data_IF_379919240909
#
_entry.id   IF_379919240909
#
_cell.length_a   1.000
_cell.length_b   1.000
_cell.length_c   1.000
_cell.angle_alpha   90.00
_cell.angle_beta   90.00
_cell.angle_gamma   90.00
#
_symmetry.space_group_name_H-M   'P 1'
#
loop_
_entity.id
_entity.type
_entity.pdbx_description
1 polymer ?
#
# COMPACT_ATOMS: atom_id res chain seq x y z
N UNK A 1 15.40 -23.75 -12.75
CA UNK A 1 16.21 -25.34 -12.49
C UNK A 1 14.77 -26.01 -12.33
N UNK A 2 14.85 -27.17 -13.65
CA UNK A 2 14.03 -28.61 -13.44
C UNK A 2 13.70 -29.10 -12.62
N UNK A 3 15.54 -29.66 -11.98
CA UNK A 3 15.48 -30.40 -10.79
C UNK A 3 15.03 -29.60 -9.28
N UNK A 4 15.31 -28.87 -8.93
CA UNK A 4 14.78 -28.37 -7.74
C UNK A 4 12.90 -28.10 -7.66
N UNK A 5 12.50 -27.98 -9.09
CA UNK A 5 11.10 -27.84 -9.59
C UNK A 5 9.87 -28.81 -9.84
N UNK A 6 11.02 -29.65 -9.73
CA UNK A 6 10.41 -31.27 -9.61
C UNK A 6 10.09 -31.25 -11.41
N UNK A 7 10.17 -30.94 -12.04
CA UNK A 7 10.30 -31.67 -13.68
C UNK A 7 9.11 -29.86 -14.32
N UNK A 8 9.08 -29.21 -13.49
CA UNK A 8 8.71 -27.58 -13.87
C UNK A 8 9.69 -26.47 -14.34
N UNK A 9 9.09 -25.94 -15.76
CA UNK A 9 9.87 -25.19 -16.34
C UNK A 9 8.60 -23.81 -15.95
N UNK A 10 9.46 -23.12 -14.40
CA UNK A 10 8.63 -22.05 -14.33
C UNK A 10 9.32 -20.73 -14.90
N UNK A 11 8.81 -20.30 -15.89
CA UNK A 11 8.97 -18.81 -17.06
C UNK A 11 8.23 -18.36 -17.35
N UNK A 12 7.92 -17.25 -17.51
CA UNK A 12 7.09 -16.18 -18.01
C UNK A 12 6.05 -16.47 -19.46
N UNK A 13 5.25 -17.10 -19.12
CA UNK A 13 4.34 -17.35 -20.54
C UNK A 13 3.67 -18.98 -20.59
N UNK A 14 4.82 -19.38 -19.71
CA UNK A 14 4.21 -20.74 -19.81
C UNK A 14 3.29 -21.31 -18.99
N UNK A 15 2.05 -21.40 -19.59
CA UNK A 15 0.71 -21.80 -18.78
C UNK A 15 0.92 -23.30 -18.31
N UNK A 16 1.16 -24.08 -18.90
CA UNK A 16 1.22 -25.44 -18.51
C UNK A 16 1.48 -25.95 -17.18
N UNK A 17 2.86 -25.43 -16.77
CA UNK A 17 3.61 -25.92 -15.68
C UNK A 17 3.19 -24.53 -14.73
N UNK A 18 2.61 -23.55 -14.91
CA UNK A 18 2.22 -22.99 -13.72
C UNK A 18 0.99 -23.14 -13.15
N UNK A 19 0.23 -23.91 -14.21
CA UNK A 19 -1.49 -24.76 -13.70
C UNK A 19 -0.94 -25.55 -12.58
N UNK A 20 0.04 -26.39 -13.48
CA UNK A 20 0.40 -27.97 -12.38
C UNK A 20 1.15 -27.26 -11.05
N UNK A 21 1.89 -26.20 -10.90
CA UNK A 21 2.74 -25.55 -9.68
C UNK A 21 1.01 -25.21 -8.96
N UNK A 22 -0.27 -24.65 -9.49
CA UNK A 22 -1.24 -23.99 -8.54
C UNK A 22 -1.68 -25.46 -8.01
N UNK A 23 -2.05 -26.66 -8.88
CA UNK A 23 -2.39 -28.01 -8.64
C UNK A 23 -1.87 -28.56 -7.39
N UNK A 24 -0.23 -28.43 -7.57
CA UNK A 24 0.44 -29.38 -6.58
C UNK A 24 0.84 -28.30 -5.13
N UNK A 25 0.28 -26.81 -4.87
CA UNK A 25 0.14 -25.98 -4.22
C UNK A 25 -1.64 -26.53 -3.53
N UNK A 26 -2.29 -26.95 -3.94
CA UNK A 26 -3.98 -27.29 -3.16
C UNK A 26 -3.76 -28.28 -3.15
N UNK A 27 -2.96 -29.42 -3.65
CA UNK A 27 -2.36 -30.99 -3.19
C UNK A 27 -1.59 -31.06 -2.02
N UNK A 28 -0.88 -29.94 -2.08
CA UNK A 28 0.29 -29.80 -0.85
C UNK A 28 1.12 -30.79 -0.87
N UNK A 29 1.56 -30.91 -2.22
CA UNK A 29 2.59 -31.64 -2.85
C UNK A 29 4.01 -31.30 -3.40
N UNK A 30 5.22 -31.78 -4.11
CA UNK A 30 6.11 -31.36 -4.94
C UNK A 30 6.62 -29.63 -4.52
N UNK A 31 7.00 -29.03 -5.83
CA UNK A 31 7.20 -28.15 -5.50
C UNK A 31 6.24 -26.82 -4.90
N UNK A 32 4.84 -27.13 -4.52
CA UNK A 32 3.56 -26.40 -4.43
C UNK A 32 3.89 -26.06 -2.77
N UNK A 33 4.46 -27.35 -2.43
CA UNK A 33 4.73 -26.99 -0.73
C UNK A 33 5.72 -25.64 -0.63
N UNK A 34 6.84 -25.68 -1.19
CA UNK A 34 7.38 -24.46 -1.29
C UNK A 34 6.49 -23.33 -1.67
N UNK A 35 6.33 -23.47 -2.66
CA UNK A 35 5.28 -22.02 -3.41
C UNK A 35 3.99 -21.72 -2.64
N UNK A 36 3.60 -22.35 -2.14
CA UNK A 36 2.42 -21.96 -0.50
C UNK A 36 2.75 -21.31 0.82
N UNK A 37 4.79 -21.11 0.82
CA UNK A 37 4.96 -20.80 2.12
C UNK A 37 4.84 -19.08 1.57
N UNK A 38 4.80 -19.06 0.59
CA UNK A 38 4.42 -17.13 0.08
C UNK A 38 6.13 -16.39 0.09
N UNK A 39 6.00 -15.15 -0.63
CA UNK A 39 7.31 -14.58 -1.09
C UNK A 39 8.67 -14.68 0.16
N UNK A 40 8.18 -14.01 0.66
CA UNK A 40 9.03 -13.77 2.53
C UNK A 40 9.55 -14.92 2.47
N UNK A 41 9.15 -15.90 2.99
CA UNK A 41 9.52 -17.48 3.20
C UNK A 41 10.61 -17.80 2.03
N UNK A 42 10.22 -17.63 0.56
CA UNK A 42 11.14 -17.95 -0.39
C UNK A 42 12.29 -17.78 -0.61
N UNK A 43 12.13 -16.26 -0.45
CA UNK A 43 13.45 -15.88 -0.53
C UNK A 43 14.48 -15.99 0.34
N UNK A 44 14.12 -16.49 1.45
CA UNK A 44 14.86 -16.51 2.95
C UNK A 44 15.00 -18.24 2.79
N UNK A 45 14.35 -18.85 2.20
CA UNK A 45 14.42 -20.11 1.31
C UNK A 45 15.21 -20.81 0.30
N UNK A 46 15.14 -19.63 -0.50
CA UNK A 46 16.25 -19.63 -1.99
C UNK A 46 17.63 -19.27 -1.48
N UNK A 47 17.59 -17.93 -0.83
CA UNK A 47 19.41 -18.03 0.08
C UNK A 47 19.57 -19.35 0.48
N UNK A 48 19.15 -19.68 1.53
CA UNK A 48 19.77 -20.85 2.56
C UNK A 48 20.08 -22.23 1.84
N UNK A 49 19.32 -22.25 0.90
CA UNK A 49 18.86 -23.68 0.40
C UNK A 49 19.91 -23.55 -1.29
N UNK A 50 20.12 -22.68 -1.97
CA UNK A 50 20.40 -22.70 -3.35
C UNK A 50 21.37 -21.36 -3.88
N UNK A 51 21.74 -20.48 -2.77
CA UNK A 51 22.31 -19.61 -3.23
C UNK A 51 22.29 -18.50 -4.34
N UNK A 52 21.05 -18.36 -3.64
CA UNK A 52 20.47 -17.58 -4.51
C UNK A 52 20.72 -16.05 -3.45
N UNK A 53 20.81 -14.69 -4.57
CA UNK A 53 21.44 -13.70 -4.73
C UNK A 53 20.05 -13.03 -3.40
N UNK A 54 20.33 -12.76 -2.15
CA UNK A 54 19.65 -12.13 -1.25
C UNK A 54 19.11 -10.67 -1.41
N UNK A 55 20.07 -9.95 -2.55
CA UNK A 55 19.82 -8.42 -2.61
C UNK A 55 18.84 -8.16 -4.00
N UNK A 56 19.16 -9.39 -4.77
CA UNK A 56 18.15 -9.33 -5.88
C UNK A 56 17.16 -9.70 -5.93
N UNK A 57 16.87 -10.86 -4.51
CA UNK A 57 15.58 -11.41 -4.50
C UNK A 57 14.76 -10.02 -3.69
N UNK A 58 15.32 -9.34 -2.94
CA UNK A 58 14.66 -8.48 -1.70
C UNK A 58 14.20 -7.12 -3.23
N UNK A 59 15.31 -7.11 -3.65
CA UNK A 59 15.14 -5.94 -4.86
C UNK A 59 13.56 -6.43 -5.95
N UNK A 60 13.50 -7.70 -6.04
CA UNK A 60 12.15 -8.29 -6.87
C UNK A 60 11.10 -8.70 -6.28
N UNK A 61 11.13 -8.87 -5.14
CA UNK A 61 10.20 -9.21 -4.29
C UNK A 61 8.94 -8.44 -3.96
N UNK A 62 7.90 -8.75 -4.13
CA UNK A 62 6.79 -7.78 -4.30
C UNK A 62 5.59 -7.90 -3.37
N UNK A 63 6.51 -8.20 -2.14
CA UNK A 63 5.91 -8.60 -0.33
C UNK A 63 6.17 -7.43 0.42
N UNK A 64 5.27 -7.26 1.35
CA UNK A 64 4.76 -6.17 2.59
C UNK A 64 4.32 -6.80 3.78
N UNK A 65 4.67 -6.42 4.86
CA UNK A 65 4.20 -6.88 6.27
C UNK A 65 3.70 -8.82 6.23
N UNK A 66 4.13 -9.14 5.44
CA UNK A 66 3.91 -10.83 4.89
C UNK A 66 3.20 -11.68 4.25
N UNK A 67 2.47 -10.22 3.19
CA UNK A 67 1.65 -10.38 2.46
C UNK A 67 1.85 -9.73 0.74
N UNK A 68 1.86 -10.66 -0.21
CA UNK A 68 1.91 -10.22 -1.64
C UNK A 68 1.48 -8.61 -1.83
N UNK A 69 1.78 -8.25 -2.75
CA UNK A 69 0.96 -7.04 -3.26
C UNK A 69 0.14 -7.68 -4.36
N UNK A 70 -1.36 -6.66 -4.68
CA UNK A 70 -2.50 -7.27 -5.61
C UNK A 70 -2.19 -6.28 -6.86
N UNK A 71 -2.84 -6.39 -7.66
CA UNK A 71 -2.49 -6.43 -9.25
C UNK A 71 -1.90 -4.84 -9.67
N UNK A 72 -2.27 -3.92 -8.84
CA UNK A 72 -1.58 -2.77 -9.44
C UNK A 72 -0.34 -2.46 -9.09
N UNK A 73 0.55 -2.02 -10.22
CA UNK A 73 1.61 -1.47 -10.83
C UNK A 73 2.01 -0.31 -10.03
N UNK A 74 2.62 -0.10 -8.88
CA UNK A 74 2.44 1.38 -8.15
C UNK A 74 3.46 2.17 -8.79
N UNK A 75 4.12 2.03 -9.09
CA UNK A 75 6.04 2.75 -9.32
C UNK A 75 5.67 4.27 -10.04
N UNK A 76 4.64 4.40 -10.40
CA UNK A 76 4.23 5.47 -10.69
C UNK A 76 3.17 6.27 -9.88
N UNK A 77 2.41 5.89 -9.23
CA UNK A 77 1.42 6.41 -8.54
C UNK A 77 2.23 6.38 -7.17
N UNK A 78 2.58 7.50 -6.28
CA UNK A 78 2.94 7.84 -4.86
C UNK A 78 1.66 7.61 -4.02
N UNK A 79 0.71 7.91 -4.35
CA UNK A 79 -0.62 7.63 -3.83
C UNK A 79 -0.58 6.66 -3.36
N UNK A 80 -0.30 5.11 -4.38
CA UNK A 80 -0.89 4.05 -4.46
C UNK A 80 0.23 3.13 -3.81
N UNK A 81 1.50 3.84 -3.96
CA UNK A 81 2.95 3.13 -3.13
C UNK A 81 2.36 3.35 -1.73
N UNK A 82 1.75 4.57 -1.24
CA UNK A 82 1.48 4.65 0.35
C UNK A 82 0.01 3.89 0.83
N UNK A 83 -0.54 3.86 -0.37
CA UNK A 83 -1.82 2.86 -0.10
C UNK A 83 -1.63 1.58 0.16
N UNK A 84 -0.63 0.80 -0.44
CA UNK A 84 0.19 -0.21 -0.14
C UNK A 84 1.15 -0.77 1.06
N UNK A 85 1.75 0.19 0.94
CA UNK A 85 3.01 0.11 2.22
C UNK A 85 2.22 0.16 3.42
N UNK A 86 1.70 1.08 4.12
CA UNK A 86 1.05 1.71 4.78
C UNK A 86 -0.08 0.87 5.37
N UNK A 87 -0.73 -0.04 4.76
CA UNK A 87 -1.87 -0.60 5.18
C UNK A 87 -1.83 -1.51 6.69
N UNK A 88 -2.23 -1.54 7.26
CA UNK A 88 -2.41 -1.81 8.51
C UNK A 88 -2.11 -3.35 8.37
N UNK A 89 -2.82 -4.25 7.50
CA UNK A 89 -3.19 -5.68 7.35
C UNK A 89 -1.94 -6.25 6.10
N UNK A 90 -0.98 -5.77 5.29
CA UNK A 90 -0.19 -5.83 4.10
C UNK A 90 -1.12 -5.52 3.16
N UNK A 91 -0.08 -5.28 1.52
CA UNK A 91 -0.78 -4.88 0.93
C UNK A 91 -1.42 -5.07 0.05
N UNK A 92 -2.94 -4.52 0.20
CA UNK A 92 -3.84 -4.74 -0.51
C UNK A 92 -4.81 -3.04 -1.12
N UNK A 93 -5.15 -3.14 -1.96
CA UNK A 93 -5.62 -2.19 -3.02
C UNK A 93 -7.33 -1.64 -2.07
N UNK A 94 -7.35 -3.01 -1.63
CA UNK A 94 -9.10 -2.06 -0.71
C UNK A 94 -8.93 -1.18 0.10
N UNK A 95 -8.11 -1.03 0.74
CA UNK A 95 -7.88 0.25 1.98
C UNK A 95 -7.91 1.71 1.27
N UNK A 96 -6.82 1.13 0.31
CA UNK A 96 -6.41 2.85 -0.72
C UNK A 96 -6.38 2.21 -2.25
N UNK A 97 -7.58 2.67 -2.91
CA UNK A 97 -7.06 2.21 -4.30
C UNK A 97 -6.99 3.85 -4.67
N UNK A 98 -5.97 4.30 -4.98
CA UNK A 98 -5.82 5.94 -5.22
C UNK A 98 -5.09 6.35 -6.71
N UNK A 99 -4.91 5.30 -7.26
CA UNK A 99 -4.02 5.22 -8.80
C UNK A 99 -4.67 6.03 -9.93
N UNK A 100 -5.75 5.99 -9.88
CA UNK A 100 -6.81 6.86 -10.83
C UNK A 100 -7.12 8.44 -10.64
N UNK A 101 -6.80 8.59 -9.00
CA UNK A 101 -6.98 10.16 -8.68
C UNK A 101 -5.74 10.75 -8.61
N UNK A 102 -4.58 9.69 -8.36
CA UNK A 102 -3.30 10.68 -8.31
C UNK A 102 -2.34 10.62 -9.77
N UNK A 103 -2.72 9.67 -10.52
CA UNK A 103 -1.51 9.38 -11.88
C UNK A 103 -2.88 9.88 -13.23
N UNK A 104 -4.45 9.58 -13.37
CA UNK A 104 -4.93 9.65 -14.27
C UNK A 104 -5.38 10.69 -14.43
N UNK A 105 -6.31 11.36 -13.20
CA UNK A 105 -7.11 12.39 -12.83
C UNK A 105 -5.93 13.33 -12.58
N UNK A 106 -5.06 13.59 -12.24
CA UNK A 106 -4.02 14.46 -11.33
C UNK A 106 -4.68 15.27 -10.07
N UNK A 107 -5.61 14.39 -8.97
CA UNK A 107 -7.17 15.28 -8.00
C UNK A 107 -6.14 15.45 -6.90
N UNK A 108 -5.07 14.97 -6.26
CA UNK A 108 -3.91 15.19 -5.57
C UNK A 108 -2.79 15.51 -5.46
N UNK A 109 -2.58 16.57 -5.93
CA UNK A 109 -0.95 16.98 -6.65
C UNK A 109 0.11 17.30 -5.73
N UNK A 110 0.06 17.45 -4.16
CA UNK A 110 0.58 17.73 -3.26
C UNK A 110 0.87 16.86 -2.60
N UNK A 111 1.74 16.90 -1.67
CA UNK A 111 1.85 15.71 -0.59
C UNK A 111 0.79 16.03 0.67
N UNK A 112 0.04 17.03 0.81
CA UNK A 112 -0.89 17.02 2.39
C UNK A 112 -2.26 16.70 1.35
N UNK A 113 -2.50 16.63 0.17
CA UNK A 113 -3.75 15.99 -0.92
C UNK A 113 -3.59 14.91 -0.77
N UNK A 114 -2.07 14.02 -1.20
CA UNK A 114 -2.10 12.39 -0.84
C UNK A 114 -2.45 12.04 0.38
N UNK A 115 -1.89 12.75 1.54
CA UNK A 115 -1.76 12.47 3.04
C UNK A 115 -3.14 12.26 3.37
N UNK A 116 -3.94 13.65 3.22
CA UNK A 116 -5.64 13.51 3.12
C UNK A 116 -6.14 12.10 2.70
N UNK A 117 -5.95 11.88 1.66
CA UNK A 117 -6.46 10.99 0.57
C UNK A 117 -5.70 9.69 1.60
N UNK A 118 -5.24 9.28 1.88
CA UNK A 118 -4.28 8.23 2.60
C UNK A 118 -4.64 8.24 3.96
N UNK A 119 -5.63 9.23 5.01
CA UNK A 119 -6.15 9.51 5.78
C UNK A 119 -7.27 8.79 5.59
N UNK A 120 -8.16 9.57 4.55
CA UNK A 120 -9.90 9.36 4.45
C UNK A 120 -10.33 7.97 3.83
N UNK A 121 -9.62 7.13 2.43
CA UNK A 121 -10.17 6.57 2.51
C UNK A 121 -9.59 5.00 3.00
N UNK A 122 -8.88 4.83 3.53
CA UNK A 122 -8.30 4.12 4.82
C UNK A 122 -9.67 3.53 6.08
N UNK A 123 -9.79 4.94 6.08
CA UNK A 123 -11.01 5.24 7.37
C UNK A 123 -12.34 4.41 6.92
N UNK A 124 -12.40 5.73 5.92
CA UNK A 124 -13.92 5.21 5.15
C UNK A 124 -13.77 3.70 4.60
N UNK A 125 -12.82 2.97 4.23
CA UNK A 125 -13.18 1.65 3.50
C UNK A 125 -13.07 0.67 4.71
N UNK A 126 -12.79 1.33 5.89
CA UNK A 126 -12.69 0.13 7.13
C UNK A 126 -13.88 0.24 7.22
N UNK A 127 -14.83 1.67 7.62
CA UNK A 127 -16.20 1.67 8.27
C UNK A 127 -17.00 0.71 7.18
N UNK A 128 -16.79 0.23 6.14
CA UNK A 128 -17.64 -0.91 5.48
C UNK A 128 -17.39 -1.91 6.25
N UNK A 129 -16.56 -2.28 6.77
CA UNK A 129 -16.22 -3.53 7.17
C UNK A 129 -16.69 -3.83 8.43
N UNK A 130 -16.57 -2.27 9.08
CA UNK A 130 -17.64 -2.39 10.68
C UNK A 130 -18.92 -2.48 10.63
N UNK A 131 -19.85 -1.90 9.41
CA UNK A 131 -20.98 -2.04 8.90
C UNK A 131 -21.53 -3.61 8.35
N UNK A 132 -20.38 -4.43 7.93
CA UNK A 132 -20.90 -5.68 7.32
C UNK A 132 -21.72 -5.23 5.61
N UNK A 133 -21.00 -3.95 4.96
CA UNK A 133 -21.53 -3.53 3.74
C UNK A 133 -20.46 -3.60 2.42
N UNK A 134 -20.47 -3.66 1.68
CA UNK A 134 -20.04 -3.81 0.02
C UNK A 134 -19.62 -2.29 -0.23
N UNK A 135 -17.99 -2.10 -0.03
CA UNK A 135 -17.17 -0.89 -0.55
C UNK A 135 -17.88 -0.58 -2.40
N UNK A 136 -18.25 -1.51 -3.24
CA UNK A 136 -18.46 -1.21 -4.46
C UNK A 136 -19.73 -0.39 -4.64
N UNK A 137 -20.84 -0.94 -3.94
CA UNK A 137 -21.83 -0.03 -4.28
C UNK A 137 -21.81 1.69 -4.41
N UNK A 138 -20.25 1.91 -2.76
CA UNK A 138 -20.48 3.26 -3.52
C UNK A 138 -19.81 4.09 -4.28
N UNK A 139 -18.44 3.10 -5.01
CA UNK A 139 -18.02 3.43 -5.92
C UNK A 139 -17.91 3.23 -7.36
N UNK A 140 -18.48 2.13 -7.85
CA UNK A 140 -18.70 1.50 -9.07
C UNK A 140 -19.79 1.84 -9.64
N UNK A 141 -20.93 2.74 -9.24
CA UNK A 141 -21.87 3.49 -9.29
C UNK A 141 -21.38 5.11 -9.52
N UNK A 142 -21.98 5.89 -10.41
CA UNK A 142 -21.16 7.44 -9.66
C UNK A 142 -22.73 8.26 -10.33
N UNK A 143 -23.33 8.91 -9.10
CA UNK A 143 -24.25 9.67 -10.19
C UNK A 143 -23.61 11.07 -11.52
N UNK A 144 -24.76 10.85 -11.91
CA UNK A 144 -24.67 11.44 -13.52
C UNK A 144 -23.41 13.21 -13.27
N UNK A 145 -24.37 13.74 -11.81
CA UNK A 145 -24.15 14.96 -11.43
C UNK A 145 -22.57 15.14 -10.57
N UNK A 146 -22.24 14.18 -10.15
CA UNK A 146 -21.18 14.05 -9.18
C UNK A 146 -20.16 14.71 -9.80
N UNK A 147 -19.59 15.00 -10.69
CA UNK A 147 -18.53 15.67 -11.20
C UNK A 147 -18.67 17.43 -11.03
N UNK A 148 -19.95 18.06 -10.45
CA UNK A 148 -20.06 19.03 -10.36
C UNK A 148 -20.22 19.28 -8.91
N UNK A 149 -19.77 18.50 -7.70
CA UNK A 149 -19.72 18.24 -6.18
C UNK A 149 -18.40 19.12 -5.89
N UNK A 150 -18.70 19.20 -4.44
CA UNK A 150 -17.07 20.01 -4.11
C UNK A 150 -16.23 18.67 -4.38
N UNK A 151 -16.51 17.40 -3.70
CA UNK A 151 -15.33 16.68 -3.58
C UNK A 151 -15.64 15.33 -4.18
N UNK A 152 -15.70 15.02 -5.85
CA UNK A 152 -16.67 14.29 -6.66
C UNK A 152 -15.94 13.07 -6.21
N UNK A 153 -14.47 12.73 -6.28
CA UNK A 153 -14.00 11.88 -5.88
C UNK A 153 -13.88 10.95 -4.51
N UNK A 154 -15.39 11.55 -3.56
CA UNK A 154 -15.62 11.15 -2.18
C UNK A 154 -17.08 10.32 -2.87
N UNK A 155 -17.53 10.73 -3.83
CA UNK A 155 -19.25 10.61 -4.37
C UNK A 155 -19.94 10.88 -3.03
N UNK A 156 -20.06 12.07 -3.17
CA UNK A 156 -20.70 12.96 -1.15
C UNK A 156 -22.05 12.58 -1.24
N UNK A 157 -22.92 12.60 -2.93
CA UNK A 157 -24.05 11.63 -2.07
C UNK A 157 -24.05 10.47 -1.59
N UNK A 158 -23.44 9.67 -2.02
CA UNK A 158 -23.23 7.95 -1.44
C UNK A 158 -22.82 8.46 0.03
N UNK A 159 -22.04 9.11 0.45
CA UNK A 159 -21.66 9.29 1.78
C UNK A 159 -22.96 10.01 2.72
N UNK A 160 -23.47 10.39 2.45
CA UNK A 160 -25.27 10.88 2.57
C UNK A 160 -26.05 9.47 2.77
N UNK A 161 -25.95 8.75 1.83
CA UNK A 161 -26.65 7.44 1.66
C UNK A 161 -26.05 6.68 3.05
N UNK A 162 -24.92 6.69 3.31
CA UNK A 162 -24.69 5.66 4.14
C UNK A 162 -24.66 6.65 5.42
N UNK A 163 -24.82 7.79 5.66
CA UNK A 163 -25.30 8.25 6.80
C UNK A 163 -27.02 8.23 7.22
N UNK A 164 -27.40 8.29 6.51
CA UNK A 164 -29.04 8.01 6.54
C UNK A 164 -29.39 6.61 6.82
N UNK A 165 -28.95 5.82 5.84
CA UNK A 165 -29.05 4.16 6.58
C UNK A 165 -28.40 3.48 7.81
N UNK A 166 -27.16 4.24 7.96
CA UNK A 166 -26.91 3.89 9.36
C UNK A 166 -27.75 4.93 10.56
N UNK A 167 -27.96 5.91 10.55
CA UNK A 167 -28.88 6.55 11.51
C UNK A 167 -30.35 6.05 11.12
N UNK A 168 -31.31 5.44 10.33
CA UNK A 168 -32.15 4.98 10.08
C UNK A 168 -32.61 3.69 10.73
N UNK A 169 -31.64 2.86 10.57
CA UNK A 169 -31.13 1.32 11.08
C UNK A 169 -30.97 1.30 12.67
N UNK A 170 -30.02 2.34 12.74
CA UNK A 170 -29.36 2.46 14.79
C UNK A 170 -30.16 3.25 15.22
N UNK A 171 -31.22 4.38 14.86
CA UNK A 171 -31.37 5.23 16.04
C UNK A 171 -30.29 6.52 16.09
N UNK A 172 -28.88 6.06 16.03
CA UNK A 172 -28.03 7.34 16.13
C UNK A 172 -28.37 8.19 15.41
N UNK A 173 -27.29 9.39 15.72
CA UNK A 173 -27.64 10.35 14.95
C UNK A 173 -26.23 11.17 14.55
N UNK A 174 -25.49 10.80 13.61
CA UNK A 174 -24.07 10.54 13.19
C UNK A 174 -24.15 11.83 11.72
N UNK A 175 -22.99 12.44 11.59
CA UNK A 175 -22.65 12.86 10.63
C UNK A 175 -21.75 12.27 9.84
N UNK A 176 -20.92 12.64 8.72
CA UNK A 176 -20.02 12.24 7.49
C UNK A 176 -18.63 12.07 8.48
N UNK A 177 -18.54 13.34 9.92
CA UNK A 177 -17.49 13.47 10.49
C UNK A 177 -17.11 12.43 10.97
N UNK A 178 -18.10 12.20 11.95
CA UNK A 178 -18.38 11.12 13.14
C UNK A 178 -17.97 9.77 12.00
N UNK A 179 -18.64 9.34 11.04
CA UNK A 179 -18.84 8.27 10.23
C UNK A 179 -17.30 7.95 10.22
N UNK A 180 -16.17 8.60 9.59
CA UNK A 180 -15.13 8.41 9.37
C UNK A 180 -14.19 8.70 11.18
N UNK A 181 -15.13 9.15 12.03
CA UNK A 181 -14.03 9.12 13.27
C UNK A 181 -13.97 8.22 13.95
N UNK A 182 -15.47 6.62 13.38
CA UNK A 182 -15.67 5.79 14.11
C UNK A 182 -14.82 4.75 14.11
N UNK A 183 -14.32 4.50 12.65
CA UNK A 183 -13.26 3.68 11.73
C UNK A 183 -11.91 4.20 11.95
N UNK A 184 -11.79 5.27 11.97
CA UNK A 184 -10.56 6.34 12.41
C UNK A 184 -9.80 5.39 14.26
N UNK A 185 -10.99 5.27 15.02
CA UNK A 185 -10.85 4.99 16.36
C UNK A 185 -10.04 3.15 16.48
N UNK A 186 -10.60 2.28 15.43
CA UNK A 186 -10.36 1.21 15.12
C UNK A 186 -9.47 1.16 14.21
N UNK A 187 -8.96 1.82 13.46
CA UNK A 187 -7.33 2.09 12.80
C UNK A 187 -6.34 2.22 13.55
N UNK A 188 -6.89 3.35 14.02
CA UNK A 188 -5.71 3.15 15.10
C UNK A 188 -5.72 2.27 16.01
N UNK A 189 -6.31 1.66 16.61
CA UNK A 189 -6.38 0.26 17.74
C UNK A 189 -5.63 -0.70 17.12
N UNK A 190 -5.75 -0.88 15.40
CA UNK A 190 -5.30 -1.86 14.28
C UNK A 190 -3.84 -1.91 14.72
N UNK A 191 -3.49 -0.72 14.25
CA UNK A 191 -2.10 0.18 14.27
C UNK A 191 -1.41 -0.22 15.74
N UNK A 192 -2.10 -0.43 16.98
CA UNK A 192 -1.35 -0.46 18.22
C UNK A 192 -1.04 -1.68 18.34
N UNK A 193 -2.50 -2.60 17.93
CA UNK A 193 -1.94 -3.97 18.19
C UNK A 193 -1.42 -4.88 17.20
N UNK A 194 -0.57 -4.06 16.03
CA UNK A 194 0.17 -4.59 15.36
C UNK A 194 1.56 -3.99 16.01
N UNK A 195 1.91 -2.86 16.67
CA UNK A 195 3.01 -2.19 17.64
C UNK A 195 3.14 -3.47 18.55
N UNK A 196 2.30 -3.71 19.46
CA UNK A 196 1.85 -4.54 20.58
C UNK A 196 2.78 -5.79 20.01
N UNK A 197 2.36 -6.01 18.84
CA UNK A 197 2.81 -7.57 18.62
C UNK A 197 4.20 -7.69 17.76
N UNK A 198 5.21 -6.20 18.06
CA UNK A 198 6.14 -5.97 17.47
C UNK A 198 6.41 -5.44 15.95
N UNK A 199 5.05 -4.91 15.29
CA UNK A 199 5.18 -4.71 14.15
C UNK A 199 4.82 -3.31 13.60
N UNK A 200 4.18 -2.90 13.13
CA UNK A 200 3.56 -1.21 13.04
C UNK A 200 4.36 -0.06 13.21
N UNK A 201 5.56 -0.45 12.84
CA UNK A 201 6.49 1.08 12.79
C UNK A 201 6.75 1.65 11.57
N UNK A 202 7.39 2.58 11.25
CA UNK A 202 7.85 3.45 9.76
C UNK A 202 8.63 2.25 9.17
N UNK A 203 9.79 2.01 10.00
CA UNK A 203 10.55 0.38 9.25
C UNK A 203 9.68 -0.67 8.42
N UNK A 204 8.21 -1.18 9.51
CA UNK A 204 7.36 -1.79 8.46
C UNK A 204 6.39 -1.25 7.46
N UNK A 205 6.35 0.16 7.15
CA UNK A 205 5.40 0.59 6.57
C UNK A 205 6.05 0.71 5.12
N UNK A 206 7.77 0.71 5.41
CA UNK A 206 8.73 0.52 4.12
C UNK A 206 8.02 -0.33 2.81
N UNK A 207 7.81 0.27 1.39
CA UNK A 207 7.34 -0.12 0.30
C UNK A 207 8.97 -1.25 0.01
N UNK A 208 8.33 -1.94 -0.82
CA UNK A 208 9.10 -3.03 -1.56
C UNK A 208 9.85 -2.57 -3.00
N UNK A 209 11.54 -2.68 -2.90
CA UNK A 209 12.40 -1.95 -3.91
C UNK A 209 11.43 -1.69 -5.66
N UNK A 210 10.81 -2.86 -5.50
CA UNK A 210 10.15 -3.21 -6.93
C UNK A 210 9.10 -2.07 -6.92
N UNK A 211 8.43 -1.78 -6.44
CA UNK A 211 7.27 -1.00 -5.96
C UNK A 211 7.63 0.77 -6.52
N UNK A 212 8.73 0.82 -5.81
CA UNK A 212 9.38 2.71 -6.44
C UNK A 212 9.68 2.47 -7.76
N UNK A 213 10.36 1.74 -8.32
CA UNK A 213 10.62 1.99 -9.52
C UNK A 213 11.51 0.99 -10.71
N UNK A 214 12.34 1.32 -11.78
CA UNK A 214 12.77 0.27 -12.58
C UNK A 214 14.14 -0.62 -11.34
N UNK A 215 13.98 -1.90 -11.46
CA UNK A 215 14.74 -2.86 -10.77
C UNK A 215 16.35 -3.20 -11.61
N UNK A 216 16.39 -3.55 -13.01
CA UNK A 216 17.26 -3.66 -13.60
C UNK A 216 17.28 -2.70 -14.60
N UNK A 217 18.17 -2.87 -15.57
CA UNK A 217 18.89 -2.29 -16.02
C UNK A 217 17.55 -2.31 -17.93
N UNK A 218 16.96 -3.20 -18.08
CA UNK A 218 16.73 -3.82 -18.93
C UNK A 218 15.13 -3.45 -18.62
N UNK A 219 14.82 -3.33 -17.49
CA UNK A 219 13.26 -2.37 -16.96
C UNK A 219 13.44 -1.24 -17.06
N UNK A 220 14.79 -0.65 -16.67
CA UNK A 220 14.55 0.87 -17.54
C UNK A 220 14.60 0.93 -18.85
N UNK A 221 15.30 0.34 -19.74
CA UNK A 221 15.62 0.62 -21.01
C UNK A 221 14.52 0.84 -21.69
N UNK A 222 13.27 -0.64 -21.25
CA UNK A 222 12.19 -0.83 -21.84
C UNK A 222 11.44 0.89 -21.85
N UNK A 223 11.88 1.57 -20.82
CA UNK A 223 10.87 2.83 -20.97
C UNK A 223 12.12 4.27 -20.84
N UNK A 224 13.40 3.67 -21.38
CA UNK A 224 14.23 5.14 -21.44
C UNK A 224 13.55 6.22 -21.23
N UNK A 225 12.78 6.60 -22.34
CA UNK A 225 12.75 8.15 -23.35
C UNK A 225 11.64 8.81 -21.85
N UNK A 226 10.65 7.67 -21.41
CA UNK A 226 10.52 8.45 -19.91
C UNK A 226 11.01 8.51 -18.87
N UNK A 227 11.98 7.91 -18.62
CA UNK A 227 12.87 8.00 -17.16
C UNK A 227 13.46 9.10 -17.38
N UNK A 228 14.76 9.21 -18.64
CA UNK A 228 15.68 10.19 -18.82
C UNK A 228 14.63 11.49 -19.20
N UNK A 229 13.45 11.66 -19.60
CA UNK A 229 12.40 12.88 -19.25
C UNK A 229 12.50 13.06 -17.81
N UNK A 230 12.19 12.06 -17.16
CA UNK A 230 11.88 12.58 -15.70
C UNK A 230 12.96 12.76 -15.34
N UNK A 231 14.15 12.15 -15.19
CA UNK A 231 15.45 12.77 -14.60
C UNK A 231 15.64 13.98 -15.04
N UNK A 232 15.20 14.67 -16.08
CA UNK A 232 15.43 16.22 -16.59
C UNK A 232 14.36 17.22 -15.94
N UNK A 233 12.89 16.31 -15.75
CA UNK A 233 12.27 17.47 -15.29
C UNK A 233 11.68 17.72 -14.14
N UNK A 234 12.06 16.20 -13.22
CA UNK A 234 12.33 16.24 -11.85
C UNK A 234 13.53 16.61 -11.02
N UNK A 235 14.58 16.55 -11.73
CA UNK A 235 15.68 16.71 -11.20
C UNK A 235 17.24 17.67 -11.55
N UNK A 236 16.36 18.50 -12.99
CA UNK A 236 17.45 19.23 -13.69
C UNK A 236 18.82 17.80 -14.28
N UNK A 237 18.65 16.74 -14.62
CA UNK A 237 19.72 15.97 -14.81
C UNK A 237 19.42 15.44 -16.41
N UNK A 238 20.62 15.46 -16.91
CA UNK A 238 20.60 15.34 -18.46
C UNK A 238 20.81 13.95 -17.98
N UNK A 239 20.31 13.09 -18.80
CA UNK A 239 20.62 11.40 -19.01
C UNK A 239 21.44 11.01 -20.10
N UNK A 240 22.21 12.04 -20.91
CA UNK A 240 22.32 11.85 -22.08
C UNK A 240 24.36 11.09 -21.42
N UNK A 241 25.07 10.53 -22.30
CA UNK A 241 26.47 10.03 -21.65
C UNK A 241 26.35 9.14 -20.56
N UNK A 242 25.38 8.88 -19.64
CA UNK A 242 25.22 7.95 -18.22
C UNK A 242 25.32 7.00 -18.46
N UNK A 243 25.75 5.77 -17.96
CA UNK A 243 25.74 4.59 -17.86
C UNK A 243 24.08 4.20 -17.11
N UNK A 244 23.59 3.58 -18.03
CA UNK A 244 21.80 3.21 -17.51
C UNK A 244 21.65 2.97 -15.92
N UNK A 245 23.18 1.84 -15.74
CA UNK A 245 22.64 1.72 -14.08
C UNK A 245 22.93 2.98 -12.86
N UNK A 246 23.68 3.60 -13.54
CA UNK A 246 24.18 4.79 -12.80
C UNK A 246 22.64 5.86 -12.79
N UNK A 247 21.57 5.88 -14.08
CA UNK A 247 20.53 6.36 -14.51
C UNK A 247 19.03 5.83 -13.70
N UNK A 248 19.19 4.30 -12.61
CA UNK A 248 18.51 3.73 -12.34
C UNK A 248 18.64 3.96 -10.64
N UNK A 249 20.18 3.84 -10.13
CA UNK A 249 20.35 4.14 -9.15
C UNK A 249 20.04 5.74 -8.93
N UNK A 250 19.74 6.86 -9.15
CA UNK A 250 19.14 8.08 -9.29
C UNK A 250 17.89 8.48 -9.45
N UNK A 251 17.02 7.91 -10.24
CA UNK A 251 15.71 7.79 -10.54
C UNK A 251 15.50 6.83 -8.96
N UNK A 252 16.17 5.84 -8.57
CA UNK A 252 15.85 5.21 -7.22
C UNK A 252 15.71 5.88 -6.07
N UNK A 253 16.80 6.80 -6.05
CA UNK A 253 17.22 7.26 -4.77
C UNK A 253 16.46 8.37 -4.60
N UNK A 254 15.38 9.14 -5.70
CA UNK A 254 14.87 10.29 -6.24
C UNK A 254 13.03 9.67 -5.44
N UNK A 255 12.98 8.78 -6.05
CA UNK A 255 11.57 7.97 -5.55
C UNK A 255 11.25 7.63 -4.18
N UNK A 256 12.35 6.76 -3.81
CA UNK A 256 12.27 6.53 -2.34
C UNK A 256 12.36 7.85 -1.80
N UNK A 257 12.99 8.82 -1.69
CA UNK A 257 13.19 10.29 -1.14
C UNK A 257 11.44 10.31 -1.22
N UNK A 258 11.60 10.29 -2.24
CA UNK A 258 9.60 11.29 -2.52
C UNK A 258 8.73 10.10 -1.44
N UNK A 259 9.12 9.10 -1.45
CA UNK A 259 8.18 7.95 -0.22
C UNK A 259 8.40 8.49 0.88
N UNK A 260 9.14 8.74 1.53
CA UNK A 260 9.72 9.33 3.35
C UNK A 260 9.07 10.23 3.21
N UNK A 261 8.99 11.08 2.49
CA UNK A 261 8.43 12.67 2.40
C UNK A 261 6.93 12.42 2.30
N UNK A 262 6.43 11.60 1.58
CA UNK A 262 4.95 11.04 2.07
C UNK A 262 4.73 10.38 2.83
N UNK A 263 5.30 9.22 3.56
CA UNK A 263 5.17 9.05 4.84
C UNK A 263 4.90 10.08 6.16
N UNK A 264 6.39 11.11 5.92
CA UNK A 264 5.85 12.31 6.59
C UNK A 264 4.81 12.85 6.85
N UNK A 265 4.60 13.07 5.84
CA UNK A 265 3.02 13.76 5.62
C UNK A 265 2.03 13.22 6.46
N UNK A 266 1.61 11.70 6.05
CA UNK A 266 0.57 10.89 6.56
C UNK A 266 0.71 10.81 7.56
N UNK A 267 1.54 10.54 8.35
CA UNK A 267 2.18 10.21 9.65
C UNK A 267 1.27 11.50 10.61
N UNK A 268 2.09 12.70 9.81
CA UNK A 268 1.27 13.65 10.30
C UNK A 268 -0.39 14.22 10.25
N UNK A 269 -0.87 13.82 9.29
CA UNK A 269 -2.01 13.68 8.77
C UNK A 269 -3.04 12.74 9.87
N UNK A 270 -1.97 11.94 10.10
CA UNK A 270 -3.07 11.08 10.81
C UNK A 270 -2.70 11.16 12.30
N UNK A 271 -2.04 12.02 12.95
CA UNK A 271 -1.71 12.25 14.05
C UNK A 271 -0.35 11.49 14.99
N UNK A 272 0.67 10.82 13.94
CA UNK A 272 1.37 10.20 14.63
C UNK A 272 2.63 10.32 14.40
N UNK A 273 3.41 10.18 15.37
CA UNK A 273 5.22 10.25 15.53
C UNK A 273 6.01 10.34 14.05
N UNK A 274 6.79 10.70 14.01
CA UNK A 274 7.79 10.09 12.52
C UNK A 274 7.93 8.85 12.67
N UNK A 275 8.04 7.91 13.51
CA UNK A 275 7.87 6.40 13.65
C UNK A 275 6.86 5.76 13.32
N UNK A 276 5.69 6.44 12.94
CA UNK A 276 4.46 5.67 12.83
C UNK A 276 3.58 5.55 14.24
N UNK A 277 3.68 5.59 15.30
CA UNK A 277 2.99 5.66 16.50
C UNK A 277 2.19 6.68 16.67
N UNK A 278 0.99 6.49 16.98
CA UNK A 278 0.10 7.11 17.39
C UNK A 278 0.19 8.10 18.18
N UNK A 279 -0.01 9.56 18.22
CA UNK A 279 0.41 9.80 19.51
C UNK A 279 -0.40 10.34 20.26
N UNK A 280 -0.09 10.27 21.80
CA UNK A 280 -1.04 10.03 23.06
C UNK A 280 -2.38 11.32 22.81
N UNK A 281 -2.05 12.83 22.24
CA UNK A 281 -2.79 13.53 22.13
C UNK A 281 -3.91 13.21 20.95
N UNK A 282 -3.79 12.27 20.16
CA UNK A 282 -4.48 12.20 19.14
C UNK A 282 -5.02 11.58 19.50
N UNK A 283 -4.85 10.08 20.44
CA UNK A 283 -5.64 9.09 20.86
C UNK A 283 -6.72 9.89 22.28
N UNK A 284 -6.42 11.13 23.01
CA UNK A 284 -7.13 11.49 23.57
C UNK A 284 -8.65 12.34 22.60
N UNK A 285 -8.08 12.67 21.15
CA UNK A 285 -9.08 13.60 20.88
C UNK A 285 -10.07 12.62 20.18
N UNK A 286 -9.05 11.52 19.92
CA UNK A 286 -10.30 10.53 19.45
C UNK A 286 -10.92 9.54 20.15
N UNK A 287 -10.74 9.91 21.54
CA UNK A 287 -11.49 9.24 22.59
C UNK A 287 -10.93 7.69 22.80
N UNK A 288 -9.37 7.11 22.17
CA UNK A 288 -9.03 6.38 22.42
C UNK A 288 -7.85 6.02 23.38
N UNK A 289 -8.01 7.42 24.36
CA UNK A 289 -6.67 7.60 25.63
C UNK A 289 -7.06 5.94 26.30
N UNK A 290 -7.56 5.06 26.14
CA UNK A 290 -7.58 3.93 27.10
C UNK A 290 -6.04 3.85 27.48
N UNK A 291 -6.31 3.21 29.23
CA UNK A 291 -4.81 3.03 29.21
C UNK A 291 -4.13 1.95 28.61
N UNK A 292 -4.88 0.62 28.40
CA UNK A 292 -4.01 -0.13 27.75
C UNK A 292 -3.46 -0.05 26.23
N UNK A 293 -4.01 0.85 25.74
CA UNK A 293 -3.46 2.02 24.53
C UNK A 293 -2.32 2.51 24.84
N UNK A 294 -2.52 3.29 25.80
CA UNK A 294 -1.38 4.14 25.82
C UNK A 294 -0.45 3.47 26.75
N UNK A 295 -0.21 2.71 27.79
CA UNK A 295 0.65 1.30 28.30
C UNK A 295 1.75 1.56 26.88
N UNK A 296 1.12 0.49 25.73
CA UNK A 296 1.92 0.18 24.91
C UNK A 296 2.47 1.64 23.52
N UNK A 297 2.10 2.78 23.39
CA UNK A 297 2.33 3.77 22.86
C UNK A 297 3.08 4.87 23.02
N UNK A 298 2.96 4.68 24.92
CA UNK A 298 3.16 5.98 25.57
C UNK A 298 5.07 6.03 25.97
N UNK A 299 6.06 4.73 25.38
CA UNK A 299 7.38 3.99 25.77
C UNK A 299 7.64 4.71 24.05
N UNK A 300 6.81 4.81 23.38
CA UNK A 300 7.34 4.98 21.99
C UNK A 300 7.18 7.05 21.16
N UNK A 301 6.45 7.45 22.13
CA UNK A 301 6.48 9.02 21.51
C UNK A 301 7.53 9.68 21.85
#
# INVERSE_FOLDING_TARGET
>A
NKEITGGLELKFGNAEDALELLHQLARGEGFGKIAGLGVRKLKKLFVEKYGADEQFLNDIGMENKGLEYSQYVSKESLAQQGGYAMTNKGPQHDEAWLIFMDMVNNQIPTFEDKAEALHYFPMFRTWFGLMGLCKIVWNDITPPDNKFTAEPHKIPEHVDNYVTVFNGVTGLKIDKHELIRQSERVYNFQRIFNIRRGFGLRKHDAQPYRAAGPVTVEEYESRAEKYDQQLKDKLNIDANGKPTIEKVAIMRKFREDQYEKLLDAVYERRGWTKNGVPKVEHLKNIGMDLPELLEIVGPLQ
#
